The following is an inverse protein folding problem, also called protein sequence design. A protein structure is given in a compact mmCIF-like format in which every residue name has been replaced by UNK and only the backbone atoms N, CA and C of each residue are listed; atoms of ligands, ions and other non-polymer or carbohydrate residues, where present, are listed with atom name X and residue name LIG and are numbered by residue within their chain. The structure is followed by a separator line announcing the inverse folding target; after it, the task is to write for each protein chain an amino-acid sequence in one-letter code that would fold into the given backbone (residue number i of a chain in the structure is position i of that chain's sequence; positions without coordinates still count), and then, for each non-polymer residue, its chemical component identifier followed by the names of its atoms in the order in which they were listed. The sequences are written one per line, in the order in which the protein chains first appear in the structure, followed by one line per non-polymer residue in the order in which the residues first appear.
data_IF_213131221039
#
_entry.id   IF_213131221039
#
_cell.length_a   1.000
_cell.length_b   1.000
_cell.length_c   1.000
_cell.angle_alpha   90.00
_cell.angle_beta   90.00
_cell.angle_gamma   90.00
#
_symmetry.space_group_name_H-M   'P 1'
#
loop_
_entity.id
_entity.type
_entity.pdbx_description
1 polymer ?
#
# COMPACT_ATOMS: atom_id res chain seq x y z
N UNK A 1 -21.57 -19.42 -17.48
CA UNK A 1 -20.08 -19.03 -17.99
C UNK A 1 -19.05 -19.52 -16.28
N UNK A 2 -17.98 -19.92 -16.95
CA UNK A 2 -17.29 -20.94 -15.71
C UNK A 2 -16.94 -19.73 -14.56
N UNK A 3 -17.63 -20.07 -13.28
CA UNK A 3 -17.22 -19.70 -11.96
C UNK A 3 -15.95 -20.19 -11.29
N UNK A 4 -15.08 -19.17 -11.15
CA UNK A 4 -13.99 -18.96 -10.43
C UNK A 4 -13.90 -19.12 -9.23
N UNK A 5 -14.19 -20.47 -8.37
CA UNK A 5 -13.95 -20.12 -6.79
C UNK A 5 -12.32 -20.39 -6.67
N UNK A 6 -12.03 -19.36 -5.91
CA UNK A 6 -11.07 -19.17 -4.74
C UNK A 6 -11.26 -19.62 -3.34
N UNK A 7 -11.29 -20.92 -2.81
CA UNK A 7 -11.26 -21.32 -1.77
C UNK A 7 -9.98 -21.70 -0.93
N UNK A 8 -10.17 -21.18 0.03
CA UNK A 8 -9.15 -21.51 1.01
C UNK A 8 -8.31 -23.26 1.31
N UNK A 9 -7.37 -23.60 1.08
CA UNK A 9 -6.89 -23.64 1.81
C UNK A 9 -5.18 -24.39 1.84
N UNK A 10 -4.03 -24.00 2.85
CA UNK A 10 -3.04 -24.64 2.70
C UNK A 10 -2.07 -23.99 3.29
N UNK A 11 -1.98 -24.06 4.55
CA UNK A 11 -0.99 -23.83 5.51
C UNK A 11 0.69 -24.41 4.82
N UNK A 12 1.55 -23.57 3.97
CA UNK A 12 3.06 -24.07 3.37
C UNK A 12 3.53 -23.75 4.33
N UNK A 13 4.39 -24.97 5.12
CA UNK A 13 5.72 -24.68 5.70
C UNK A 13 6.20 -24.60 4.55
N UNK A 14 7.55 -23.44 4.84
CA UNK A 14 8.22 -23.29 3.89
C UNK A 14 9.74 -24.11 4.77
N UNK A 15 9.85 -25.40 4.65
CA UNK A 15 11.49 -25.89 5.01
C UNK A 15 12.56 -24.74 4.90
N UNK A 16 12.95 -24.45 6.30
CA UNK A 16 14.49 -23.36 6.20
C UNK A 16 15.27 -24.35 6.11
N UNK A 17 15.84 -24.29 5.17
CA UNK A 17 16.94 -25.30 4.61
C UNK A 17 18.15 -24.65 5.18
N UNK A 18 18.65 -25.47 6.37
CA UNK A 18 19.68 -25.22 7.28
C UNK A 18 20.89 -25.03 6.69
N UNK A 19 21.66 -24.08 5.68
CA UNK A 19 23.37 -24.27 5.12
C UNK A 19 23.66 -23.79 5.85
N UNK A 20 25.11 -24.84 6.27
CA UNK A 20 26.24 -24.76 7.20
C UNK A 20 27.23 -24.30 6.10
N UNK A 21 27.41 -22.63 5.95
CA UNK A 21 29.13 -22.47 5.64
C UNK A 21 29.79 -22.67 6.88
N UNK A 22 30.85 -23.25 6.28
CA UNK A 22 31.65 -23.00 6.78
C UNK A 22 32.60 -21.78 6.35
N UNK A 23 33.09 -20.95 7.51
CA UNK A 23 34.12 -19.85 7.38
C UNK A 23 35.22 -19.85 7.55
N UNK A 24 36.07 -19.83 6.88
CA UNK A 24 37.43 -20.01 6.67
C UNK A 24 37.68 -17.91 6.80
N UNK A 25 38.18 -18.02 8.54
CA UNK A 25 38.44 -16.51 9.27
C UNK A 25 39.91 -16.11 8.16
N UNK A 26 40.21 -14.70 7.63
CA UNK A 26 41.34 -14.15 7.65
C UNK A 26 40.89 -13.34 8.37
N UNK A 27 41.90 -12.92 9.10
CA UNK A 27 42.16 -11.89 10.19
C UNK A 27 42.10 -10.33 9.31
N UNK A 28 40.75 -9.76 9.12
CA UNK A 28 40.56 -8.30 8.89
C UNK A 28 39.78 -7.78 9.54
N UNK A 29 39.33 -7.81 10.99
CA UNK A 29 38.31 -7.33 11.64
C UNK A 29 37.63 -6.00 11.42
N UNK A 30 37.24 -5.54 10.78
CA UNK A 30 35.86 -4.50 10.38
C UNK A 30 34.78 -5.86 10.33
N UNK A 31 34.37 -5.82 11.06
CA UNK A 31 32.98 -7.09 11.36
C UNK A 31 32.28 -6.75 10.72
N UNK A 32 32.05 -7.25 9.14
CA UNK A 32 31.05 -6.41 7.94
C UNK A 32 29.70 -7.54 9.05
N UNK A 33 28.83 -7.35 9.59
CA UNK A 33 27.54 -8.24 9.60
C UNK A 33 26.75 -8.02 8.49
N UNK A 34 26.38 -9.44 8.68
CA UNK A 34 26.10 -10.09 7.64
C UNK A 34 24.45 -9.93 7.48
N UNK A 35 23.39 -9.06 6.18
CA UNK A 35 22.00 -9.38 6.30
C UNK A 35 20.97 -10.66 6.54
N UNK A 36 20.41 -10.33 8.22
CA UNK A 36 19.89 -11.44 8.87
C UNK A 36 18.52 -11.43 8.70
N UNK A 37 17.53 -12.45 9.43
CA UNK A 37 16.04 -12.31 9.65
C UNK A 37 15.30 -11.31 10.24
N UNK A 38 16.21 -10.19 11.82
CA UNK A 38 15.99 -9.33 12.24
C UNK A 38 16.23 -8.16 10.89
N UNK A 39 16.66 -8.31 9.94
CA UNK A 39 17.02 -7.18 8.80
C UNK A 39 15.95 -7.13 8.00
N UNK A 40 15.18 -8.30 7.44
CA UNK A 40 14.10 -8.66 6.96
C UNK A 40 13.13 -8.35 7.63
N UNK A 41 12.84 -8.64 8.71
CA UNK A 41 11.50 -8.27 9.17
C UNK A 41 10.99 -6.60 9.57
N UNK A 42 12.16 -6.06 9.69
CA UNK A 42 11.98 -4.36 9.40
C UNK A 42 11.09 -4.10 8.00
N UNK A 43 11.91 -5.08 6.70
CA UNK A 43 11.01 -4.45 5.50
C UNK A 43 9.58 -5.23 5.25
N UNK A 44 9.37 -6.88 5.71
CA UNK A 44 8.06 -7.03 6.17
C UNK A 44 7.31 -6.38 6.96
N UNK A 45 7.62 -5.92 7.88
CA UNK A 45 6.61 -5.53 8.86
C UNK A 45 6.28 -3.81 8.11
N UNK A 46 7.15 -3.23 7.25
CA UNK A 46 7.21 -2.14 6.74
C UNK A 46 5.97 -2.26 5.49
N UNK A 47 6.22 -3.15 4.73
CA UNK A 47 5.08 -3.70 3.38
C UNK A 47 3.93 -3.86 3.97
N UNK A 48 3.99 -4.63 5.40
CA UNK A 48 2.41 -4.96 5.90
C UNK A 48 1.80 -3.99 6.34
N UNK A 49 2.29 -2.78 7.18
CA UNK A 49 1.93 -1.56 7.33
C UNK A 49 1.19 -0.83 5.99
N UNK A 50 1.97 -0.66 5.00
CA UNK A 50 1.81 -0.18 3.86
C UNK A 50 0.52 -0.62 3.03
N UNK A 51 0.79 -2.03 3.04
CA UNK A 51 -0.82 -2.58 2.86
C UNK A 51 -1.82 -2.63 2.79
N UNK A 52 -1.54 -2.18 4.60
CA UNK A 52 -2.80 -1.87 5.33
C UNK A 52 -3.26 -0.51 5.46
N UNK A 53 -2.66 0.27 4.84
CA UNK A 53 -3.05 1.77 4.61
C UNK A 53 -3.46 1.74 3.10
N UNK A 54 -3.00 1.13 2.54
CA UNK A 54 -3.12 0.85 0.53
C UNK A 54 -4.92 -0.04 0.80
N UNK A 55 -4.78 -0.84 1.45
CA UNK A 55 -6.57 -1.21 1.53
C UNK A 55 -7.24 -0.39 1.84
N UNK A 56 -6.82 0.03 3.01
CA UNK A 56 -7.66 1.40 3.68
C UNK A 56 -8.05 2.86 2.64
N UNK A 57 -7.12 3.14 1.54
CA UNK A 57 -7.08 3.92 0.50
C UNK A 57 -8.04 3.12 -0.66
N UNK A 58 -7.98 2.21 -0.88
CA UNK A 58 -8.59 1.77 -1.98
C UNK A 58 -10.21 1.41 -1.47
N UNK A 59 -10.76 1.78 -0.24
CA UNK A 59 -12.10 1.38 -0.07
C UNK A 59 -12.36 2.87 0.05
N UNK A 60 -11.26 3.86 0.77
CA UNK A 60 -11.95 5.46 1.30
C UNK A 60 -12.07 5.92 -0.93
N UNK A 61 -11.13 5.47 -1.92
CA UNK A 61 -11.50 5.57 -2.98
C UNK A 61 -12.66 5.74 -3.61
N UNK A 62 -12.89 4.11 -3.34
CA UNK A 62 -13.96 3.39 -3.85
C UNK A 62 -15.31 4.21 -3.31
N UNK A 63 -15.47 4.61 -2.21
CA UNK A 63 -16.78 5.00 -1.73
C UNK A 63 -16.31 6.88 -1.89
N UNK A 64 -15.52 7.46 -2.53
CA UNK A 64 -15.71 9.08 -2.53
C UNK A 64 -16.00 8.81 -4.24
N UNK A 65 -15.12 8.02 -5.07
CA UNK A 65 -15.82 8.05 -6.13
C UNK A 65 -17.14 7.87 -7.02
N UNK A 66 -17.30 7.16 -6.11
CA UNK A 66 -18.88 6.35 -5.76
C UNK A 66 -19.99 7.62 -5.53
N UNK A 67 -19.44 8.55 -4.25
CA UNK A 67 -20.26 9.41 -4.20
C UNK A 67 -20.08 10.97 -4.53
N UNK A 68 -19.01 11.44 -4.94
CA UNK A 68 -18.45 12.73 -5.55
C UNK A 68 -18.42 12.44 -6.89
N UNK A 69 -18.49 11.58 -6.99
CA UNK A 69 -18.37 11.00 -8.56
C UNK A 69 -19.67 11.44 -9.59
N UNK A 70 -20.21 13.01 -9.57
CA UNK A 70 -21.24 12.98 -10.12
C UNK A 70 -21.29 13.11 -11.67
N UNK A 71 -21.80 12.07 -11.65
CA UNK A 71 -22.33 11.85 -13.27
C UNK A 71 -22.17 13.21 -14.45
N UNK A 72 -21.46 13.12 -15.72
CA UNK A 72 -21.13 13.97 -16.40
C UNK A 72 -23.09 14.39 -16.63
N UNK A 73 -23.24 15.71 -16.70
CA UNK A 73 -24.19 16.28 -17.15
C UNK A 73 -25.19 15.39 -18.74
N UNK A 74 -25.53 15.12 -18.66
CA UNK A 74 -26.13 14.46 -20.16
C UNK A 74 -25.86 13.17 -20.56
N UNK A 75 -25.30 12.27 -19.72
CA UNK A 75 -25.25 10.79 -20.59
C UNK A 75 -26.64 9.93 -19.90
N UNK A 76 -26.94 9.03 -21.10
CA UNK A 76 -28.22 8.39 -21.08
C UNK A 76 -27.95 7.30 -19.64
N UNK A 77 -29.14 7.24 -18.71
CA UNK A 77 -29.10 6.44 -18.05
C UNK A 77 -29.35 4.88 -17.87
N UNK A 78 -28.31 3.96 -18.93
CA UNK A 78 -29.14 2.75 -19.59
C UNK A 78 -27.93 2.14 -18.45
N UNK A 79 -28.38 1.57 -17.61
CA UNK A 79 -27.96 0.27 -16.48
C UNK A 79 -26.53 -0.57 -17.18
N UNK A 80 -25.59 -1.00 -17.15
CA UNK A 80 -24.59 -1.87 -17.25
C UNK A 80 -23.21 -2.28 -16.59
N UNK A 81 -22.70 -1.19 -16.12
CA UNK A 81 -21.05 -0.86 -16.05
C UNK A 81 -21.31 -0.32 -14.48
N UNK A 82 -21.68 0.87 -13.78
CA UNK A 82 -22.17 1.31 -12.68
C UNK A 82 -21.82 -0.11 -11.55
N UNK A 83 -20.77 -0.29 -10.87
CA UNK A 83 -20.25 -0.79 -9.64
C UNK A 83 -21.57 -0.27 -8.23
N UNK A 84 -22.68 -1.29 -8.03
CA UNK A 84 -24.12 -0.91 -6.85
C UNK A 84 -22.73 -0.95 -5.86
N UNK A 85 -23.46 0.59 -4.59
CA UNK A 85 -22.89 0.21 -3.51
C UNK A 85 -22.94 -1.54 -2.90
N UNK A 86 -23.44 -2.37 -3.36
CA UNK A 86 -23.30 -3.94 -2.87
C UNK A 86 -22.61 -4.27 -3.55
N UNK A 87 -22.05 -4.00 -5.53
CA UNK A 87 -21.30 -4.51 -5.71
C UNK A 87 -19.84 -4.17 -5.38
N UNK A 88 -19.59 -3.30 -4.31
CA UNK A 88 -18.53 -2.95 -3.49
C UNK A 88 -18.07 -3.63 -2.11
N UNK A 89 -19.60 -2.56 -1.21
CA UNK A 89 -19.20 -3.59 -0.13
C UNK A 89 -20.22 -4.22 0.42
N UNK A 90 -20.81 -5.05 -0.31
CA UNK A 90 -22.31 -5.65 0.15
C UNK A 90 -22.96 -5.27 0.90
N UNK A 91 -23.81 -6.02 1.63
CA UNK A 91 -24.65 -5.97 3.02
C UNK A 91 -24.07 -5.42 4.15
N UNK A 92 -22.37 -5.60 3.78
CA UNK A 92 -21.45 -5.80 4.59
C UNK A 92 -21.44 -3.98 5.70
N UNK A 93 -21.24 -3.21 4.49
CA UNK A 93 -20.98 -1.72 5.34
C UNK A 93 -22.48 -1.24 5.43
N UNK A 94 -22.52 -0.07 5.89
CA UNK A 94 -23.32 1.17 5.61
C UNK A 94 -22.58 2.44 5.72
N UNK A 95 -22.92 2.94 4.60
CA UNK A 95 -21.92 4.38 3.79
C UNK A 95 -23.02 5.60 4.21
N UNK A 96 -22.60 6.84 5.00
CA UNK A 96 -23.17 7.86 4.90
C UNK A 96 -22.58 8.67 4.20
N UNK A 97 -22.59 9.91 4.32
CA UNK A 97 -22.46 10.90 3.37
C UNK A 97 -22.76 12.46 3.95
N UNK A 98 -22.28 13.17 4.44
CA UNK A 98 -22.57 14.18 4.95
C UNK A 98 -22.02 15.38 3.79
N UNK A 99 -22.51 16.57 3.83
CA UNK A 99 -22.19 17.88 3.16
C UNK A 99 -21.15 18.49 4.44
N UNK A 100 -20.14 19.21 3.74
CA UNK A 100 -18.63 20.24 4.43
C UNK A 100 -19.45 21.16 4.15
N UNK A 101 -18.98 22.00 5.17
CA UNK A 101 -19.07 23.56 4.56
C UNK A 101 -17.54 24.51 4.64
N UNK A 102 -17.22 24.95 3.44
CA UNK A 102 -17.68 25.61 2.65
C UNK A 102 -18.29 24.94 1.48
N UNK A 103 -17.19 23.60 1.38
CA UNK A 103 -17.86 22.88 -0.08
C UNK A 103 -16.67 21.51 0.65
N UNK A 104 -17.24 20.20 0.24
CA UNK A 104 -16.58 19.05 0.52
C UNK A 104 -17.52 18.25 1.12
N UNK A 105 -17.16 16.87 1.53
CA UNK A 105 -17.92 15.82 1.58
C UNK A 105 -17.26 15.10 2.85
N UNK A 106 -17.95 14.79 4.04
CA UNK A 106 -17.38 13.78 4.94
C UNK A 106 -18.28 12.29 4.48
N UNK A 107 -17.46 10.94 4.53
CA UNK A 107 -18.17 9.96 3.71
C UNK A 107 -17.58 9.31 5.46
N UNK A 108 -18.43 8.44 5.69
CA UNK A 108 -18.15 7.12 7.05
C UNK A 108 -18.72 5.90 6.43
N UNK A 109 -18.05 4.98 6.08
CA UNK A 109 -18.17 3.50 6.09
C UNK A 109 -18.29 2.68 7.29
N UNK A 110 -19.12 2.38 7.69
CA UNK A 110 -19.78 1.43 8.99
C UNK A 110 -19.71 0.52 8.90
N UNK A 111 -19.18 -0.70 9.34
CA UNK A 111 -18.94 -2.15 9.00
C UNK A 111 -19.77 -3.05 10.58
N UNK A 112 -19.74 -1.98 11.15
CA UNK A 112 -20.55 -1.87 12.65
C UNK A 112 -20.15 -3.05 13.30
N UNK A 113 -20.28 -3.35 14.89
CA UNK A 113 -19.80 -4.59 15.65
C UNK A 113 -20.89 -5.59 15.87
N UNK A 114 -20.49 -7.29 15.84
CA UNK A 114 -19.31 -7.84 15.62
C UNK A 114 -18.54 -7.71 13.91
N UNK A 115 -19.04 -6.58 13.11
CA UNK A 115 -18.95 -7.07 12.13
C UNK A 115 -19.19 -7.71 10.82
N UNK A 116 -18.24 -7.38 9.58
CA UNK A 116 -19.20 -8.34 8.72
C UNK A 116 -17.77 -9.09 7.85
N UNK A 117 -17.95 -10.07 6.74
CA UNK A 117 -17.21 -10.35 5.51
C UNK A 117 -17.67 -10.18 4.42
N UNK A 118 -16.50 -9.16 3.81
CA UNK A 118 -16.66 -8.76 2.43
C UNK A 118 -16.38 -9.68 0.99
N UNK A 119 -16.89 -9.50 0.60
CA UNK A 119 -16.61 -10.29 -1.19
C UNK A 119 -16.00 -10.46 -1.18
N UNK A 120 -14.73 -9.70 -0.72
CA UNK A 120 -13.06 -10.05 -0.70
C UNK A 120 -12.36 -10.73 0.21
N UNK A 121 -13.16 -11.41 1.31
CA UNK A 121 -13.41 -12.54 2.22
C UNK A 121 -12.87 -11.82 3.35
N UNK A 122 -12.37 -10.67 3.28
CA UNK A 122 -11.91 -9.98 4.90
C UNK A 122 -13.09 -9.69 5.56
N UNK A 123 -12.49 -9.94 7.06
CA UNK A 123 -13.70 -9.23 7.76
C UNK A 123 -13.08 -8.07 8.41
N UNK A 124 -13.93 -7.60 8.52
CA UNK A 124 -14.22 -6.10 8.90
C UNK A 124 -15.22 -5.58 10.43
N UNK A 125 -14.58 -4.76 11.40
CA UNK A 125 -15.44 -3.78 12.01
C UNK A 125 -14.94 -2.66 12.57
N UNK A 126 -15.89 -1.46 12.99
CA UNK A 126 -15.75 -0.41 13.25
C UNK A 126 -15.75 0.16 12.04
N UNK A 127 -14.87 1.53 11.76
CA UNK A 127 -15.25 2.57 10.81
C UNK A 127 -14.08 3.35 10.46
N UNK A 128 -14.77 3.31 8.97
CA UNK A 128 -13.19 4.22 8.08
C UNK A 128 -14.21 5.59 8.04
N UNK A 129 -13.33 7.14 8.18
CA UNK A 129 -14.18 8.11 8.02
C UNK A 129 -13.51 8.42 7.00
N UNK A 130 -13.91 9.74 6.27
CA UNK A 130 -12.92 9.91 4.89
C UNK A 130 -13.40 11.50 5.16
N UNK A 131 -12.87 12.67 4.75
CA UNK A 131 -13.17 13.67 4.46
C UNK A 131 -12.37 14.00 3.11
N UNK A 132 -12.92 14.34 1.90
CA UNK A 132 -12.71 15.14 0.79
C UNK A 132 -13.30 16.87 0.44
N UNK A 133 -12.44 16.92 -0.10
CA UNK A 133 -12.58 18.73 -0.56
C UNK A 133 -13.17 18.85 -1.61
N UNK A 134 -12.64 17.89 -2.50
CA UNK A 134 -13.19 17.93 -4.22
C UNK A 134 -12.82 16.36 -4.51
N UNK A 135 -13.17 16.13 -5.93
CA UNK A 135 -13.27 14.72 -6.48
C UNK A 135 -11.35 14.58 -6.72
N UNK A 136 -10.53 13.41 -6.06
CA UNK A 136 -9.22 12.82 -6.02
C UNK A 136 -8.60 13.64 -7.44
N UNK A 137 -9.32 13.59 -8.41
CA UNK A 137 -8.37 13.92 -9.52
C UNK A 137 -8.53 15.44 -10.25
N UNK A 138 -9.62 16.37 -9.30
CA UNK A 138 -9.66 17.61 -8.94
C UNK A 138 -7.98 18.27 -8.65
N UNK A 139 -6.99 19.44 -9.51
CA UNK A 139 -5.94 19.77 -8.99
C UNK A 139 -6.18 20.35 -7.11
N UNK A 140 -5.64 20.20 -6.25
CA UNK A 140 -5.31 20.57 -4.98
C UNK A 140 -6.60 19.85 -4.21
N UNK A 141 -7.38 19.11 -4.54
CA UNK A 141 -8.23 18.04 -3.50
C UNK A 141 -7.10 17.03 -2.95
N UNK A 142 -7.76 17.55 -1.38
CA UNK A 142 -7.02 16.89 -0.23
C UNK A 142 -8.18 15.80 0.40
N UNK A 143 -7.68 14.68 0.32
CA UNK A 143 -8.61 13.62 0.78
C UNK A 143 -8.00 12.86 2.20
N UNK A 144 -8.58 12.76 3.21
CA UNK A 144 -8.18 12.31 4.29
C UNK A 144 -9.12 11.28 4.90
N UNK A 145 -8.28 10.15 5.41
CA UNK A 145 -8.59 9.23 5.74
C UNK A 145 -8.52 8.68 6.90
N UNK A 146 -9.41 8.63 8.33
CA UNK A 146 -9.07 7.94 9.67
C UNK A 146 -10.39 7.12 9.87
N UNK A 147 -9.87 6.66 11.41
CA UNK A 147 -10.37 5.48 11.86
C UNK A 147 -11.20 5.20 12.93
N UNK A 148 -12.44 4.52 13.23
CA UNK A 148 -12.97 5.02 14.85
C UNK A 148 -12.85 3.53 15.00
N UNK A 149 -12.21 2.89 16.03
CA UNK A 149 -12.39 1.53 16.32
C UNK A 149 -11.99 0.30 14.96
N UNK A 150 -11.83 0.44 14.15
CA UNK A 150 -11.50 0.13 12.57
C UNK A 150 -10.58 -1.51 12.81
N UNK A 151 -10.95 -2.32 12.53
CA UNK A 151 -10.07 -3.45 12.26
C UNK A 151 -10.51 -4.24 10.66
N UNK A 152 -9.82 -4.91 10.67
CA UNK A 152 -9.59 -6.11 9.48
C UNK A 152 -8.72 -7.27 9.94
N UNK A 153 -9.30 -8.28 9.40
CA UNK A 153 -8.70 -9.36 9.94
C UNK A 153 -8.40 -9.53 11.51
N UNK A 154 -9.22 -8.80 11.81
CA UNK A 154 -8.34 -8.98 13.56
C UNK A 154 -7.30 -7.88 13.77
N UNK A 155 -6.93 -7.00 12.82
CA UNK A 155 -5.75 -6.22 13.36
C UNK A 155 -6.58 -4.59 13.51
N UNK A 156 -6.01 -3.82 14.31
CA UNK A 156 -6.23 -2.59 14.30
C UNK A 156 -5.82 -1.46 13.50
N UNK A 157 -6.68 -1.25 13.19
CA UNK A 157 -5.87 0.61 12.04
C UNK A 157 -6.09 1.67 12.95
N UNK A 158 -5.12 2.12 12.90
CA UNK A 158 -5.21 3.70 13.60
C UNK A 158 -3.89 4.53 12.59
N UNK A 159 -4.58 5.80 13.04
CA UNK A 159 -3.76 7.01 12.06
C UNK A 159 -4.51 7.79 11.31
N UNK A 160 -4.00 8.69 10.78
CA UNK A 160 -4.38 9.22 9.47
C UNK A 160 -3.76 9.26 8.37
N UNK A 161 -4.21 9.12 7.21
CA UNK A 161 -4.13 9.05 5.69
C UNK A 161 -4.31 10.16 5.23
N UNK A 162 -3.40 10.59 4.45
CA UNK A 162 -3.77 12.21 3.61
C UNK A 162 -3.49 12.25 2.29
N UNK A 163 -3.95 12.25 1.65
CA UNK A 163 -3.34 12.39 -0.05
C UNK A 163 -3.95 13.53 -0.35
N UNK A 164 -3.00 14.29 -0.86
CA UNK A 164 -3.14 15.25 -1.62
C UNK A 164 -2.83 15.67 -2.89
N UNK A 165 -3.59 16.13 -4.07
CA UNK A 165 -3.42 16.44 -5.53
C UNK A 165 -2.92 17.56 -5.88
N UNK A 166 -1.50 17.48 -6.17
CA UNK A 166 -0.59 18.42 -6.20
C UNK A 166 -0.15 18.45 -7.93
N UNK A 167 -1.38 18.09 -8.64
CA UNK A 167 -0.93 18.21 -9.84
C UNK A 167 -0.55 19.61 -10.61
N UNK A 168 0.75 19.72 -11.16
CA UNK A 168 0.92 21.25 -12.36
C UNK A 168 0.07 21.28 -13.69
N UNK A 169 0.00 22.48 -13.84
CA UNK A 169 -1.34 22.72 -14.85
C UNK A 169 0.35 22.24 -16.12
N UNK A 170 -1.06 21.10 -16.69
CA UNK A 170 -0.48 20.48 -17.98
C UNK A 170 1.03 19.34 -17.29
N UNK A 171 1.36 18.79 -16.24
CA UNK A 171 1.73 18.03 -15.48
C UNK A 171 0.86 16.85 -15.71
N UNK A 172 1.80 15.41 -15.25
CA UNK A 172 1.21 14.68 -15.04
C UNK A 172 0.55 14.28 -13.93
N UNK A 173 -0.36 13.44 -13.84
CA UNK A 173 -1.15 13.29 -12.13
C UNK A 173 -0.20 13.02 -11.15
N UNK A 174 -0.32 13.77 -10.32
CA UNK A 174 0.66 13.78 -9.05
C UNK A 174 -0.12 14.24 -7.86
N UNK A 175 0.46 13.34 -6.70
CA UNK A 175 -0.25 12.95 -5.29
C UNK A 175 0.83 12.92 -4.45
N UNK A 176 0.62 13.61 -3.53
CA UNK A 176 1.40 13.73 -1.91
C UNK A 176 0.31 12.27 -0.86
N UNK A 177 1.06 11.62 -0.48
CA UNK A 177 0.89 10.87 0.26
C UNK A 177 1.32 10.98 1.92
N UNK A 178 0.62 11.22 2.62
CA UNK A 178 0.89 11.23 4.49
C UNK A 178 0.19 10.76 4.95
N UNK A 179 0.96 9.81 5.96
CA UNK A 179 0.36 9.01 6.81
C UNK A 179 1.05 9.64 8.46
N UNK A 180 0.09 9.58 8.90
CA UNK A 180 0.74 10.49 10.57
C UNK A 180 0.44 9.99 11.45
N UNK A 181 1.22 9.43 12.78
CA UNK A 181 0.42 8.66 13.84
C UNK A 181 -0.38 7.14 13.29
N UNK A 182 0.42 6.59 12.08
CA UNK A 182 0.20 4.89 11.91
C UNK A 182 0.17 3.97 12.67
N UNK A 183 -0.85 3.50 13.21
CA UNK A 183 -0.59 2.17 14.08
C UNK A 183 -1.05 0.98 13.46
N UNK A 184 -0.50 -0.30 13.65
CA UNK A 184 -1.45 -1.55 13.73
C UNK A 184 -1.04 -2.02 15.00
N UNK A 185 -2.39 -2.62 15.52
CA UNK A 185 -2.29 -3.59 16.49
C UNK A 185 -2.69 -4.96 16.27
N UNK A 186 -1.55 -5.98 16.68
CA UNK A 186 -2.61 -7.37 16.02
C UNK A 186 -2.74 -8.23 17.26
N UNK A 187 -3.77 -9.26 17.17
CA UNK A 187 -4.78 -9.92 17.76
C UNK A 187 -3.81 -10.69 19.22
N UNK A 188 -1.88 -10.64 18.71
CA UNK A 188 -1.11 -11.04 19.85
C UNK A 188 -0.44 -9.67 20.62
N UNK A 189 -1.15 -8.74 20.45
CA UNK A 189 -1.01 -7.55 21.30
C UNK A 189 0.40 -6.85 20.58
N UNK A 190 0.97 -7.25 19.90
CA UNK A 190 2.25 -6.70 19.26
C UNK A 190 1.78 -5.58 18.07
N UNK A 191 2.67 -4.60 18.18
CA UNK A 191 1.96 -3.70 17.40
C UNK A 191 3.09 -3.02 16.19
N UNK A 192 2.88 -2.23 14.94
CA UNK A 192 4.03 -2.08 14.21
C UNK A 192 3.99 -0.35 14.14
N UNK A 193 4.45 0.81 14.37
CA UNK A 193 4.15 2.29 14.24
C UNK A 193 4.64 2.51 12.57
N UNK A 194 4.26 3.59 11.89
CA UNK A 194 4.46 3.43 10.30
C UNK A 194 3.73 5.19 10.22
N UNK A 195 4.97 5.26 9.65
CA UNK A 195 4.63 7.03 9.24
C UNK A 195 5.05 7.02 7.66
N UNK A 196 4.35 7.93 7.09
CA UNK A 196 5.61 7.94 5.40
C UNK A 196 5.09 9.57 4.79
N UNK A 197 6.19 10.01 4.06
CA UNK A 197 5.80 11.10 3.23
C UNK A 197 6.24 10.82 1.83
N UNK A 198 5.22 10.82 0.64
CA UNK A 198 5.75 10.09 -0.54
C UNK A 198 4.90 10.63 -1.51
N UNK A 199 5.42 11.11 -2.43
CA UNK A 199 4.27 11.24 -3.65
C UNK A 199 4.26 10.43 -4.84
N UNK A 200 4.10 9.97 -5.42
CA UNK A 200 3.29 9.36 -6.58
C UNK A 200 3.23 10.19 -8.10
N UNK A 201 3.71 9.86 -8.64
CA UNK A 201 3.28 10.47 -10.26
C UNK A 201 2.72 9.25 -10.99
N UNK A 202 1.65 9.68 -11.56
CA UNK A 202 1.05 8.96 -12.51
C UNK A 202 1.52 8.95 -14.01
N UNK A 203 2.58 8.49 -14.54
CA UNK A 203 3.54 8.93 -15.81
C UNK A 203 2.73 8.23 -17.07
N UNK A 204 1.98 7.11 -17.03
CA UNK A 204 1.67 6.22 -18.30
C UNK A 204 0.21 5.90 -17.42
N UNK A 205 -1.17 5.94 -18.97
CA UNK A 205 -2.28 5.14 -18.48
C UNK A 205 -3.03 6.03 -18.03
N UNK A 206 -3.02 7.22 -17.42
CA UNK A 206 -3.86 7.79 -16.83
C UNK A 206 -4.90 8.52 -17.73
N UNK A 207 -4.97 8.31 -18.89
CA UNK A 207 -5.83 8.49 -19.89
C UNK A 207 -6.53 7.85 -20.48
N UNK A 208 -6.14 6.24 -20.19
CA UNK A 208 -7.22 4.93 -20.40
C UNK A 208 -8.02 4.97 -18.97
N UNK A 209 -7.60 4.94 -18.28
CA UNK A 209 -8.43 5.10 -16.68
C UNK A 209 -9.30 5.78 -16.25
N UNK A 210 -8.92 7.33 -17.13
CA UNK A 210 -10.31 8.52 -17.10
C UNK A 210 -11.47 7.92 -17.98
N UNK A 211 -11.20 6.80 -18.62
CA UNK A 211 -12.56 6.06 -20.00
C UNK A 211 -12.62 4.79 -19.25
N UNK A 212 -12.07 3.91 -18.12
CA UNK A 212 -12.06 2.71 -17.47
C UNK A 212 -11.87 1.75 -18.60
N UNK A 213 -10.88 2.03 -19.78
CA UNK A 213 -10.78 0.92 -20.80
C UNK A 213 -9.60 -0.11 -20.29
N UNK A 214 -8.69 0.18 -19.36
CA UNK A 214 -7.52 -0.74 -19.35
C UNK A 214 -6.97 -0.01 -17.68
N UNK A 215 -6.93 -0.93 -16.97
CA UNK A 215 -6.27 -1.14 -15.63
C UNK A 215 -5.25 -1.92 -15.33
N UNK A 216 -4.10 -2.46 -16.67
CA UNK A 216 -3.45 -2.49 -16.96
C UNK A 216 -1.88 -2.18 -17.47
N UNK A 217 -2.37 -1.01 -17.79
CA UNK A 217 -1.84 -0.34 -18.93
C UNK A 217 -0.73 1.23 -17.80
N UNK A 218 -0.96 1.00 -16.85
CA UNK A 218 -0.36 2.14 -16.07
C UNK A 218 0.89 1.91 -15.26
N UNK A 219 1.55 3.22 -15.08
CA UNK A 219 3.17 3.25 -14.77
C UNK A 219 2.58 4.63 -13.72
N UNK A 220 3.57 3.92 -12.65
CA UNK A 220 3.89 4.98 -11.60
C UNK A 220 5.18 4.76 -10.59
N UNK A 221 5.33 6.16 -10.77
CA UNK A 221 6.93 6.49 -9.61
C UNK A 221 6.69 7.32 -8.78
N UNK A 222 7.00 6.79 -7.72
CA UNK A 222 6.96 6.78 -5.76
C UNK A 222 8.12 6.99 -5.87
N UNK A 223 8.65 8.08 -4.92
CA UNK A 223 9.55 8.63 -3.95
C UNK A 223 9.26 9.31 -2.78
N UNK A 224 9.87 9.54 -1.49
CA UNK A 224 9.46 9.69 -0.19
C UNK A 224 10.54 9.16 0.64
N UNK A 225 10.16 8.94 1.84
CA UNK A 225 9.98 8.97 3.12
C UNK A 225 9.26 7.61 3.86
N UNK A 226 9.31 6.94 4.28
CA UNK A 226 8.83 6.33 5.32
C UNK A 226 9.81 5.85 6.69
N UNK A 227 8.90 6.11 7.61
CA UNK A 227 9.72 5.90 9.36
C UNK A 227 8.71 4.57 10.05
N UNK A 228 9.38 4.35 11.49
CA UNK A 228 8.41 3.50 11.63
C UNK A 228 8.67 2.95 12.91
N UNK A 229 8.35 2.03 13.77
CA UNK A 229 8.76 0.98 14.64
C UNK A 229 7.74 -0.59 14.52
N UNK A 230 8.82 -1.52 13.91
CA UNK A 230 8.35 -3.15 13.82
C UNK A 230 8.09 -4.01 15.09
N UNK A 231 7.50 -4.64 14.98
CA UNK A 231 7.00 -5.94 15.76
C UNK A 231 7.72 -6.06 16.79
N UNK A 232 9.18 -5.96 16.53
CA UNK A 232 10.25 -6.28 17.67
C UNK A 232 11.00 -5.08 17.96
N UNK A 233 10.47 -4.21 18.02
CA UNK A 233 10.50 -3.00 18.98
C UNK A 233 11.94 -1.83 18.16
N UNK A 234 12.29 -2.30 16.79
CA UNK A 234 13.35 -1.76 16.37
C UNK A 234 13.22 -0.28 15.25
N UNK A 235 13.31 0.58 15.89
CA UNK A 235 12.64 1.79 14.95
C UNK A 235 13.40 1.74 13.56
N UNK A 236 13.10 2.76 12.64
CA UNK A 236 13.80 2.65 11.37
C UNK A 236 13.07 3.75 10.82
N UNK A 237 14.22 4.35 9.72
CA UNK A 237 13.25 4.76 8.85
C UNK A 237 13.91 4.27 7.48
N UNK A 238 13.64 4.84 6.27
CA UNK A 238 13.54 4.62 4.78
C UNK A 238 13.37 6.28 3.81
N UNK A 239 14.53 5.61 3.41
CA UNK A 239 14.27 6.75 1.60
C UNK A 239 14.19 6.18 0.75
N UNK A 240 13.47 6.91 -0.60
CA UNK A 240 13.59 6.28 -1.61
C UNK A 240 15.37 7.08 -2.44
N UNK A 241 16.18 6.49 -2.21
CA UNK A 241 18.20 6.87 -3.15
C UNK A 241 17.55 7.09 -4.57
N UNK A 242 16.84 6.58 -5.54
CA UNK A 242 16.06 6.16 -6.84
C UNK A 242 14.70 6.01 -6.57
N UNK A 243 13.86 6.77 -7.37
CA UNK A 243 12.46 6.44 -7.19
C UNK A 243 11.88 5.24 -8.10
N UNK A 244 10.85 4.52 -7.47
CA UNK A 244 10.29 3.28 -7.28
C UNK A 244 9.26 3.14 -8.34
N UNK A 245 9.70 2.37 -9.38
CA UNK A 245 8.71 2.40 -10.58
C UNK A 245 7.60 1.30 -10.09
N UNK A 246 6.42 1.13 -10.32
CA UNK A 246 5.54 0.11 -10.21
C UNK A 246 4.73 0.46 -12.04
N UNK A 247 4.06 -1.05 -12.48
CA UNK A 247 3.49 -1.52 -13.64
C UNK A 247 2.63 -2.07 -13.45
N UNK A 248 1.45 -1.57 -13.34
CA UNK A 248 0.07 -2.47 -13.05
C UNK A 248 -0.51 -3.77 -13.90
N UNK A 249 0.45 -3.81 -15.08
CA UNK A 249 0.63 -4.90 -15.77
C UNK A 249 1.06 -5.97 -15.20
N UNK A 250 1.81 -5.61 -13.82
CA UNK A 250 2.17 -6.90 -12.85
C UNK A 250 1.23 -7.34 -12.16
N UNK A 251 0.05 -7.04 -12.11
CA UNK A 251 -0.67 -7.66 -11.62
C UNK A 251 -1.39 -8.64 -12.15
N UNK A 252 -1.27 -8.94 -13.45
CA UNK A 252 -1.30 -10.18 -14.45
C UNK A 252 -0.51 -11.32 -13.96
N UNK A 253 0.98 -10.98 -13.49
CA UNK A 253 1.44 -11.81 -12.86
C UNK A 253 1.51 -12.05 -11.76
N UNK A 254 0.80 -11.46 -10.98
CA UNK A 254 0.23 -11.22 -9.49
C UNK A 254 1.03 -11.25 -8.09
N UNK A 255 1.69 -9.80 -8.87
CA UNK A 255 2.90 -9.14 -8.63
C UNK A 255 2.59 -7.89 -8.08
N UNK A 256 2.54 -6.97 -7.28
CA UNK A 256 2.76 -5.34 -6.95
C UNK A 256 3.65 -4.76 -6.39
N UNK A 257 5.04 -5.67 -6.65
CA UNK A 257 6.68 -4.72 -6.33
C UNK A 257 6.73 -3.61 -7.02
N UNK A 258 7.54 -2.90 -7.07
CA UNK A 258 8.23 -2.47 -7.54
C UNK A 258 9.28 -3.13 -8.86
N UNK A 259 8.97 -2.69 -9.88
CA UNK A 259 10.02 -3.20 -10.72
C UNK A 259 11.42 -2.62 -10.98
N UNK A 260 11.57 -1.27 -10.31
CA UNK A 260 12.95 -0.85 -11.03
C UNK A 260 12.99 0.27 -9.37
N UNK A 261 13.85 0.91 -8.51
CA UNK A 261 14.07 1.97 -7.82
C UNK A 261 15.04 0.99 -6.51
N UNK A 262 15.49 2.08 -6.05
CA UNK A 262 16.00 1.93 -4.62
C UNK A 262 15.45 2.48 -3.43
N UNK A 263 15.74 1.75 -2.36
CA UNK A 263 15.36 2.38 -0.63
C UNK A 263 16.48 2.27 -0.07
N UNK A 264 16.99 3.36 0.75
CA UNK A 264 18.16 3.30 1.81
C UNK A 264 17.07 2.78 3.04
N UNK A 265 17.98 2.06 3.97
CA UNK A 265 16.99 1.56 4.73
C UNK A 265 17.94 1.93 6.17
N UNK A 266 17.42 2.58 7.42
CA UNK A 266 18.42 2.81 8.53
C UNK A 266 17.95 2.51 9.90
N UNK A 267 17.73 0.50 9.98
CA UNK A 267 16.75 0.44 11.30
C UNK A 267 18.14 1.16 12.52
N UNK A 268 17.69 1.42 14.17
CA UNK A 268 18.50 1.91 14.86
C UNK A 268 19.39 0.91 15.33
N UNK A 269 18.75 -0.64 15.24
CA UNK A 269 19.90 -1.60 16.00
C UNK A 269 20.69 -2.25 15.16
N UNK A 270 20.68 -1.66 13.74
CA UNK A 270 21.38 -2.63 12.73
C UNK A 270 22.07 -1.73 11.72
N UNK A 271 22.87 -1.94 10.88
CA UNK A 271 23.22 -1.23 9.79
C UNK A 271 22.38 -0.67 8.82
N UNK A 272 23.22 0.18 8.32
CA UNK A 272 21.89 0.71 6.87
C UNK A 272 22.39 -0.20 5.98
N UNK A 273 21.41 -0.50 5.11
CA UNK A 273 21.35 -1.46 4.01
C UNK A 273 20.57 -0.74 2.69
N UNK A 274 21.02 -1.14 1.51
CA UNK A 274 20.25 -0.38 0.06
C UNK A 274 19.60 -1.73 -0.32
N UNK A 275 18.16 -1.62 -0.63
CA UNK A 275 17.69 -2.34 -1.25
C UNK A 275 17.40 -1.94 -2.91
N UNK A 276 17.78 -3.05 -3.64
CA UNK A 276 17.18 -2.41 -5.05
C UNK A 276 16.46 -3.43 -5.86
N UNK A 277 15.01 -2.80 -6.62
CA UNK A 277 14.45 -3.74 -7.18
C UNK A 277 15.02 -4.04 -8.42
N UNK A 278 15.60 -3.65 -9.15
CA UNK A 278 15.92 -3.75 -10.65
C UNK A 278 17.45 -4.70 -10.86
N UNK A 279 18.10 -5.68 -9.87
CA UNK A 279 18.90 -5.53 -9.66
C UNK A 279 19.65 -6.73 -10.77
N UNK A 280 18.86 -7.13 -11.80
CA UNK A 280 19.03 -7.82 -12.70
C UNK A 280 18.54 -8.21 -14.37
N UNK A 281 17.10 -7.43 -14.26
CA UNK A 281 16.07 -7.43 -15.35
C UNK A 281 15.11 -6.19 -15.48
N UNK A 282 15.86 -5.06 -15.95
CA UNK A 282 14.99 -4.02 -16.18
C UNK A 282 13.66 -3.52 -16.08
N UNK A 283 13.37 -3.74 -15.03
CA UNK A 283 11.60 -3.62 -15.22
C UNK A 283 10.90 -4.40 -15.63
N UNK A 284 11.66 -5.98 -15.23
CA UNK A 284 10.75 -7.22 -15.19
C UNK A 284 9.54 -7.58 -14.19
N UNK A 285 8.47 -8.16 -14.20
CA UNK A 285 7.53 -8.43 -12.88
C UNK A 285 7.75 -9.57 -12.28
N UNK A 286 9.31 -9.55 -11.66
CA UNK A 286 10.13 -11.04 -11.65
C UNK A 286 9.86 -10.98 -10.23
N UNK A 287 9.69 -10.24 -9.08
CA UNK A 287 9.47 -9.87 -7.89
C UNK A 287 10.76 -9.73 -7.33
N UNK A 288 12.07 -9.87 -8.02
CA UNK A 288 13.79 -9.87 -7.80
C UNK A 288 14.09 -8.62 -7.32
N UNK A 289 14.66 -8.46 -5.82
CA UNK A 289 15.53 -7.29 -5.29
C UNK A 289 16.49 -8.03 -4.73
N UNK A 290 17.46 -7.14 -4.91
CA UNK A 290 18.61 -7.41 -4.27
C UNK A 290 18.67 -6.72 -2.95
N UNK A 291 19.57 -7.09 -1.89
CA UNK A 291 20.18 -6.07 -0.62
C UNK A 291 21.50 -5.91 -0.61
N UNK A 292 22.03 -4.58 -0.18
CA UNK A 292 23.19 -4.46 0.01
C UNK A 292 24.02 -4.22 1.50
N UNK A 293 24.75 -4.66 2.10
CA UNK A 293 24.99 -4.03 3.41
C UNK A 293 26.38 -4.60 3.52
N UNK A 294 27.11 -3.00 3.54
CA UNK A 294 28.76 -2.79 3.12
C UNK A 294 28.79 -3.48 2.18
N UNK A 295 30.29 -4.10 1.92
CA UNK A 295 30.04 -5.17 0.80
C UNK A 295 29.90 -6.33 0.29
N UNK A 296 28.47 -6.91 0.60
CA UNK A 296 27.92 -8.06 0.84
C UNK A 296 26.71 -7.58 -0.14
N UNK A 297 26.30 -8.20 -1.02
CA UNK A 297 24.90 -8.25 -1.90
C UNK A 297 24.15 -9.54 -1.92
N UNK A 298 23.18 -9.61 -1.65
CA UNK A 298 22.30 -10.86 -2.04
C UNK A 298 21.08 -10.53 -2.58
N UNK A 299 21.00 -11.05 -3.55
CA UNK A 299 19.70 -11.42 -3.99
C UNK A 299 18.65 -12.13 -3.73
N UNK A 300 17.41 -11.93 -3.51
CA UNK A 300 16.21 -12.72 -3.22
C UNK A 300 15.40 -13.10 -4.42
N UNK A 301 14.64 -13.87 -4.62
CA UNK A 301 13.88 -13.92 -5.55
C UNK A 301 12.24 -14.02 -4.97
N UNK A 302 11.56 -13.39 -5.03
CA UNK A 302 9.82 -13.35 -4.33
C UNK A 302 9.06 -14.27 -5.15
#
# INVERSE_FOLDING_TARGET
MKKLFFSSLGTLLMVVAFLLVFTACNNDEETAREFNAEDAEVLLDNTVAESAFEESFTLSMSATEFRLGGRPEGEPTDKDGEMNEEEIFGTCATITVEDLEPTGKKLTIDFGDPGCTGFDGKTRKGKIIITATARYFVPGSVVSTTFDNYFVNGVKVEGTKTVTNITELGGDPTHTYVVDGGKLTFPNNTTIEWETNRTRVWETGHETFIQRVNPFDDVFEVSGTYSGKNRNNVSYTMETTQDLVFKTECWLQGTGAPVEGKVEVNPSNFFTYEVDYSPANDGACDNTYSVTIGNQTIIING
#
